data_IF_224223470228
#
_entry.id   IF_224223470228
#
_cell.length_a   1.000
_cell.length_b   1.000
_cell.length_c   1.000
_cell.angle_alpha   90.00
_cell.angle_beta   90.00
_cell.angle_gamma   90.00
#
_symmetry.space_group_name_H-M   'P 1'
#
loop_
_entity.id
_entity.type
_entity.pdbx_description
1 polymer ?
#
# COMPACT_ATOMS: atom_id res chain seq x y z
N UNK A 1 -2.47 14.75 -6.74
CA UNK A 1 -1.00 16.18 -6.76
C UNK A 1 0.07 15.48 -7.02
N UNK A 2 0.79 14.47 -6.02
CA UNK A 2 1.71 13.60 -6.21
C UNK A 2 2.18 13.62 -7.52
N UNK A 3 1.32 12.51 -8.71
CA UNK A 3 1.76 12.14 -9.93
C UNK A 3 1.89 13.40 -10.61
N UNK A 4 0.97 14.52 -10.42
CA UNK A 4 1.00 15.48 -11.18
C UNK A 4 2.65 16.35 -10.78
N UNK A 5 3.00 16.09 -9.32
CA UNK A 5 4.66 17.32 -9.46
C UNK A 5 5.38 16.30 -9.63
N UNK A 6 5.61 14.58 -9.82
CA UNK A 6 6.47 14.09 -10.41
C UNK A 6 6.44 14.16 -11.92
N UNK A 7 5.38 14.40 -12.58
CA UNK A 7 5.02 14.49 -14.20
C UNK A 7 6.02 16.09 -13.92
N UNK A 8 5.71 17.23 -13.58
CA UNK A 8 6.28 18.26 -13.96
C UNK A 8 7.69 18.31 -13.47
N UNK A 9 8.32 17.64 -12.36
CA UNK A 9 9.98 17.55 -12.30
C UNK A 9 10.33 16.79 -13.60
N UNK A 10 9.49 16.24 -13.88
CA UNK A 10 10.14 14.87 -15.49
C UNK A 10 10.18 15.74 -16.35
N UNK A 11 9.46 17.14 -16.24
CA UNK A 11 9.59 17.81 -17.41
C UNK A 11 10.70 19.04 -17.46
N UNK A 12 10.84 19.70 -16.16
CA UNK A 12 11.97 20.57 -15.77
C UNK A 12 12.96 20.18 -15.75
N UNK A 13 13.31 19.10 -15.77
CA UNK A 13 14.51 18.27 -15.39
C UNK A 13 14.45 17.02 -16.24
N UNK A 14 14.38 17.18 -17.86
CA UNK A 14 14.73 16.16 -18.94
C UNK A 14 16.21 15.89 -19.15
N UNK A 15 17.07 16.64 -18.52
CA UNK A 15 18.68 16.85 -18.90
C UNK A 15 19.21 15.90 -17.20
N UNK A 16 18.41 15.48 -16.75
CA UNK A 16 18.77 14.44 -15.43
C UNK A 16 18.54 13.44 -15.61
N UNK A 17 17.65 13.07 -16.32
CA UNK A 17 16.88 11.97 -16.77
C UNK A 17 18.15 10.39 -16.89
N UNK A 18 18.74 10.86 -17.93
CA UNK A 18 19.72 9.93 -18.63
C UNK A 18 20.12 9.58 -17.26
N UNK A 19 20.96 10.27 -15.98
CA UNK A 19 21.24 9.47 -14.90
C UNK A 19 21.08 8.88 -14.16
N UNK A 20 19.39 8.86 -14.14
CA UNK A 20 18.69 8.03 -13.29
C UNK A 20 18.59 6.46 -14.22
N UNK A 21 18.64 6.19 -15.47
CA UNK A 21 18.70 5.32 -16.04
C UNK A 21 19.77 4.53 -16.39
N UNK A 22 20.15 3.36 -16.44
CA UNK A 22 21.25 2.37 -16.60
C UNK A 22 21.47 2.49 -18.31
N UNK A 23 23.13 2.92 -18.23
CA UNK A 23 22.94 3.16 -19.91
C UNK A 23 22.91 4.16 -20.37
N UNK A 24 22.22 5.07 -19.44
CA UNK A 24 21.34 6.68 -19.99
C UNK A 24 20.74 6.59 -21.19
N UNK A 25 21.42 7.56 -21.88
CA UNK A 25 20.68 7.84 -23.45
C UNK A 25 21.14 6.77 -24.24
N UNK A 26 21.99 6.17 -24.33
CA UNK A 26 22.50 5.07 -24.99
C UNK A 26 21.58 3.59 -24.65
N UNK A 27 21.13 3.44 -23.85
CA UNK A 27 19.90 2.56 -23.27
C UNK A 27 18.73 2.43 -24.35
N UNK A 28 18.79 1.34 -25.39
CA UNK A 28 17.90 1.36 -26.80
C UNK A 28 16.32 1.74 -25.96
N UNK A 29 16.46 1.30 -24.78
CA UNK A 29 14.54 1.45 -24.00
C UNK A 29 14.45 2.84 -23.31
N UNK A 30 15.64 3.67 -23.33
CA UNK A 30 15.37 4.61 -22.91
C UNK A 30 14.05 5.66 -22.98
N UNK A 31 13.42 5.76 -24.37
CA UNK A 31 12.47 6.86 -24.58
C UNK A 31 11.69 5.69 -24.12
N UNK A 32 10.92 4.28 -23.70
CA UNK A 32 9.95 3.89 -23.37
C UNK A 32 10.16 3.79 -21.82
N UNK A 33 11.29 3.69 -21.45
CA UNK A 33 11.43 3.91 -19.66
C UNK A 33 11.08 5.43 -18.98
N UNK A 34 11.57 6.10 -19.83
CA UNK A 34 11.09 7.49 -19.68
C UNK A 34 9.40 7.14 -19.37
N UNK A 35 9.32 6.97 -20.57
CA UNK A 35 7.55 7.41 -20.82
C UNK A 35 6.74 6.62 -20.03
N UNK A 36 6.63 5.27 -19.47
CA UNK A 36 6.33 4.23 -19.15
C UNK A 36 6.97 3.71 -17.58
N UNK A 37 7.58 3.29 -16.97
CA UNK A 37 8.28 2.80 -16.04
C UNK A 37 8.80 4.26 -15.16
N UNK A 38 9.61 4.83 -15.62
CA UNK A 38 10.00 6.32 -14.66
C UNK A 38 8.86 6.90 -14.11
N UNK A 39 8.03 7.48 -14.62
CA UNK A 39 6.88 7.89 -13.48
C UNK A 39 6.54 7.48 -12.45
N UNK A 40 6.51 5.98 -12.96
CA UNK A 40 5.68 5.39 -11.49
C UNK A 40 7.24 5.00 -10.38
N UNK A 41 8.07 4.45 -11.03
CA UNK A 41 9.45 4.45 -10.12
C UNK A 41 9.18 6.18 -9.37
N UNK A 42 9.66 6.84 -9.63
CA UNK A 42 9.96 8.23 -9.25
C UNK A 42 8.56 8.36 -8.03
N UNK A 43 7.28 8.33 -8.50
CA UNK A 43 6.31 8.32 -7.71
C UNK A 43 6.22 7.73 -6.43
N UNK A 44 6.72 6.18 -6.62
CA UNK A 44 6.71 5.68 -5.16
C UNK A 44 8.15 6.00 -4.09
N UNK A 45 9.19 6.47 -4.95
CA UNK A 45 10.15 7.06 -4.70
C UNK A 45 9.82 8.07 -3.88
N UNK A 46 9.74 9.11 -4.50
CA UNK A 46 9.05 10.19 -4.09
C UNK A 46 8.20 10.46 -2.90
N UNK A 47 6.80 9.20 -2.81
CA UNK A 47 6.25 8.79 -1.77
C UNK A 47 7.04 8.48 -0.62
N UNK A 48 7.75 7.59 -0.78
CA UNK A 48 8.67 6.58 0.88
C UNK A 48 9.36 7.90 1.29
N UNK A 49 9.78 8.86 0.39
CA UNK A 49 10.80 9.42 1.01
C UNK A 49 10.02 10.92 1.58
N UNK A 50 8.74 11.49 0.93
CA UNK A 50 8.12 12.37 1.85
C UNK A 50 7.28 12.47 2.89
N UNK A 51 6.85 10.46 3.15
CA UNK A 51 6.20 9.95 4.20
C UNK A 51 7.38 9.72 4.82
N UNK A 52 8.60 9.16 5.23
CA UNK A 52 9.34 9.47 5.98
C UNK A 52 10.22 10.95 6.28
N UNK A 53 10.04 11.80 5.63
CA UNK A 53 10.67 13.47 5.73
C UNK A 53 9.20 13.72 6.76
N UNK A 54 8.06 13.73 6.44
CA UNK A 54 6.71 13.49 7.44
C UNK A 54 6.77 12.84 8.84
N UNK A 55 6.96 11.76 9.18
CA UNK A 55 7.40 11.05 10.26
C UNK A 55 8.43 11.51 11.01
N UNK A 56 9.20 12.29 10.33
CA UNK A 56 10.47 12.99 11.03
C UNK A 56 10.62 14.29 11.18
N UNK A 57 9.14 14.68 11.00
CA UNK A 57 8.66 16.09 10.92
C UNK A 57 9.87 17.40 10.56
N UNK A 58 10.22 16.91 9.04
CA UNK A 58 11.41 17.45 8.70
C UNK A 58 10.83 18.15 7.31
N UNK A 59 10.48 19.60 6.98
CA UNK A 59 9.83 19.97 5.95
C UNK A 59 10.80 20.02 4.94
N UNK A 60 10.47 20.54 3.50
CA UNK A 60 10.91 20.47 2.02
C UNK A 60 12.42 21.59 2.36
N UNK A 61 12.12 23.05 3.23
CA UNK A 61 12.73 24.32 3.59
C UNK A 61 14.44 23.24 3.94
N UNK A 62 13.71 22.59 5.67
CA UNK A 62 14.73 21.99 6.29
C UNK A 62 15.98 20.84 5.55
N UNK A 63 15.41 20.05 4.37
CA UNK A 63 15.81 19.37 3.67
C UNK A 63 16.44 20.01 2.82
N UNK A 64 16.28 20.64 1.90
CA UNK A 64 17.06 21.38 1.07
C UNK A 64 18.24 21.95 2.01
N UNK A 65 18.15 22.80 2.77
CA UNK A 65 19.25 22.63 3.74
C UNK A 65 20.17 22.10 3.82
N UNK A 66 20.07 21.29 4.83
CA UNK A 66 20.58 19.40 4.48
C UNK A 66 21.43 19.06 3.39
N UNK A 67 20.48 19.28 1.86
CA UNK A 67 21.52 19.36 0.71
C UNK A 67 22.36 20.17 0.47
N UNK A 68 22.01 20.81 0.74
CA UNK A 68 22.69 22.30 0.40
C UNK A 68 24.45 21.79 1.23
N UNK A 69 24.24 21.44 2.59
CA UNK A 69 25.18 21.29 3.34
C UNK A 69 26.18 19.74 3.04
N UNK A 70 25.67 19.05 2.16
CA UNK A 70 26.43 17.56 1.54
C UNK A 70 26.23 17.77 -0.17
N UNK A 71 26.94 18.73 -0.59
CA UNK A 71 26.86 18.61 -1.96
C UNK A 71 27.37 17.64 -2.67
N UNK A 72 28.06 16.37 -2.04
CA UNK A 72 28.81 15.41 -2.52
C UNK A 72 27.15 14.33 -2.51
N UNK A 73 27.10 13.74 -3.79
CA UNK A 73 26.68 12.67 -4.10
C UNK A 73 24.90 11.89 -3.53
N UNK A 74 23.93 13.18 -3.38
CA UNK A 74 23.15 12.91 -3.05
C UNK A 74 21.74 13.85 -4.31
N UNK A 75 21.82 13.44 -5.16
CA UNK A 75 21.01 13.35 -6.66
C UNK A 75 19.22 13.28 -6.26
N UNK A 76 19.70 11.62 -5.49
CA UNK A 76 17.95 11.44 -5.37
C UNK A 76 17.48 11.75 -4.14
N UNK A 77 18.01 12.48 -3.22
CA UNK A 77 17.69 13.35 -2.37
C UNK A 77 17.33 14.10 -2.52
N UNK A 78 17.83 15.25 -3.25
CA UNK A 78 17.53 16.67 -3.88
C UNK A 78 16.24 16.53 -4.89
N UNK A 79 15.74 15.42 -6.20
CA UNK A 79 15.04 14.75 -6.61
C UNK A 79 14.01 15.21 -5.61
N UNK A 80 13.82 13.86 -4.31
CA UNK A 80 13.21 13.80 -3.03
C UNK A 80 12.68 14.85 -2.81
N UNK A 81 13.37 16.41 -2.48
CA UNK A 81 13.41 17.94 -2.48
C UNK A 81 12.38 18.30 -3.23
N UNK A 82 12.92 18.59 -4.46
CA UNK A 82 11.95 19.19 -5.22
C UNK A 82 10.47 18.90 -5.44
N UNK A 83 10.37 17.28 -5.35
CA UNK A 83 9.14 16.82 -5.56
C UNK A 83 8.12 17.27 -4.33
N UNK A 84 9.00 16.89 -2.99
CA UNK A 84 8.22 17.28 -1.79
C UNK A 84 7.70 18.99 -1.82
N UNK A 85 8.78 19.55 -2.77
CA UNK A 85 8.57 20.95 -1.95
C UNK A 85 6.71 21.77 -3.64
N UNK A 86 7.22 20.83 -4.30
CA UNK A 86 6.04 20.90 -4.90
C UNK A 86 4.53 19.79 -4.90
N UNK A 87 4.52 19.05 -4.42
CA UNK A 87 3.80 18.26 -3.37
C UNK A 87 2.92 19.06 -2.47
N UNK A 88 3.80 19.80 -1.29
CA UNK A 88 3.55 20.52 -0.08
C UNK A 88 2.76 21.79 -0.81
N UNK A 89 3.56 22.57 -1.82
CA UNK A 89 2.33 24.18 -2.56
C UNK A 89 1.33 23.41 -2.81
N UNK A 90 0.84 22.51 -3.65
CA UNK A 90 -0.17 22.02 -4.76
C UNK A 90 -0.85 21.41 -3.42
N UNK A 91 -1.11 20.84 -2.12
CA UNK A 91 -1.95 20.92 -1.36
C UNK A 91 -2.35 21.84 -0.46
N UNK A 92 -1.00 22.68 0.00
CA UNK A 92 -1.38 24.07 0.46
C UNK A 92 -2.61 24.83 -0.35
N UNK A 93 -2.45 24.88 -1.63
CA UNK A 93 -3.01 26.02 -2.80
C UNK A 93 -4.55 25.52 -2.89
N UNK A 94 -4.90 24.16 -2.62
CA UNK A 94 -6.00 23.08 -2.46
C UNK A 94 -6.76 23.46 -1.02
N UNK A 95 -6.44 24.04 0.20
CA UNK A 95 -6.42 23.78 1.38
C UNK A 95 -6.49 22.44 1.95
N UNK A 96 -5.59 21.11 1.19
CA UNK A 96 -5.81 19.71 1.34
C UNK A 96 -4.85 19.46 2.13
N UNK A 97 -4.66 18.42 3.26
CA UNK A 97 -4.15 17.78 3.80
C UNK A 97 -4.01 16.36 3.55
N UNK A 98 -2.75 16.04 3.65
CA UNK A 98 -3.08 14.46 3.34
C UNK A 98 -2.52 13.41 4.70
N UNK A 99 -2.51 12.15 4.87
CA UNK A 99 -2.89 11.64 6.31
C UNK A 99 -1.96 11.68 7.30
N UNK A 100 -0.25 11.78 6.77
CA UNK A 100 0.94 11.93 7.33
C UNK A 100 0.71 13.77 7.56
N UNK A 101 0.35 14.44 7.42
CA UNK A 101 0.30 15.85 7.57
C UNK A 101 -0.78 15.75 8.56
N UNK A 102 -2.09 14.67 8.62
CA UNK A 102 -2.95 14.90 9.88
C UNK A 102 -2.58 14.24 11.13
N UNK A 103 -1.52 13.23 11.14
CA UNK A 103 -0.77 12.81 12.57
C UNK A 103 0.30 13.93 12.72
N UNK A 104 1.36 14.49 12.26
CA UNK A 104 2.08 15.59 12.09
C UNK A 104 1.75 16.80 12.91
N UNK A 105 0.23 17.05 12.57
CA UNK A 105 -0.31 18.07 13.31
C UNK A 105 -0.78 18.08 14.38
N UNK A 106 -1.23 17.10 14.50
CA UNK A 106 -1.70 16.06 15.77
C UNK A 106 -1.08 16.39 16.86
N UNK A 107 0.40 15.73 16.55
CA UNK A 107 1.51 15.77 17.39
C UNK A 107 1.87 17.55 17.78
N UNK A 108 1.73 18.23 16.65
CA UNK A 108 2.57 19.52 16.68
C UNK A 108 1.49 20.51 17.98
N UNK A 109 0.37 19.96 17.32
CA UNK A 109 -1.04 20.44 18.21
C UNK A 109 -1.14 20.18 20.15
N UNK A 110 -0.43 18.91 20.26
CA UNK A 110 -0.93 18.21 21.48
C UNK A 110 1.04 19.03 22.06
N UNK A 111 1.72 19.15 21.32
CA UNK A 111 2.83 19.53 22.08
C UNK A 111 3.43 21.26 22.33
N UNK A 112 2.18 21.82 21.71
CA UNK A 112 2.00 23.53 22.04
C UNK A 112 0.83 23.85 22.62
N UNK A 113 0.11 22.60 23.10
CA UNK A 113 -1.38 22.97 24.06
C UNK A 113 -0.89 21.66 24.86
N UNK A 114 -0.90 22.12 26.31
CA UNK A 114 -0.47 21.41 27.64
C UNK A 114 -2.00 21.19 28.09
N UNK A 115 -2.43 22.24 28.56
CA UNK A 115 -3.81 21.83 28.47
C UNK A 115 -5.06 21.23 27.83
N UNK A 116 -4.69 20.77 26.75
CA UNK A 116 -5.51 19.91 25.89
C UNK A 116 -4.89 18.60 25.89
N UNK A 117 -3.70 18.47 26.10
CA UNK A 117 -3.27 17.04 26.59
C UNK A 117 -3.86 16.56 28.02
N UNK A 118 -3.54 17.50 29.15
CA UNK A 118 -4.00 17.33 30.50
C UNK A 118 -6.03 17.08 30.23
N UNK A 119 -6.32 17.48 29.17
CA UNK A 119 -7.88 16.90 29.26
C UNK A 119 -7.88 16.17 28.38
N UNK A 120 -7.44 15.79 27.71
CA UNK A 120 -7.18 14.17 27.09
C UNK A 120 -6.86 13.30 27.70
N UNK A 121 -5.41 13.44 28.83
CA UNK A 121 -5.71 12.30 29.55
C UNK A 121 -6.55 12.10 30.34
N UNK A 122 -7.47 13.34 31.00
CA UNK A 122 -8.07 12.71 32.21
C UNK A 122 -9.35 12.18 31.31
N UNK A 123 -10.00 12.51 30.06
CA UNK A 123 -11.29 12.06 29.53
C UNK A 123 -10.68 11.03 29.15
N UNK A 124 -9.78 10.09 28.58
CA UNK A 124 -9.03 8.73 28.25
C UNK A 124 -7.82 8.24 29.30
N UNK A 125 -8.47 8.26 30.39
CA UNK A 125 -7.29 7.31 31.34
C UNK A 125 -6.71 6.01 30.96
N UNK A 126 -6.75 5.73 30.28
CA UNK A 126 -6.72 4.22 29.61
C UNK A 126 -5.96 4.35 28.22
N UNK A 127 -5.22 4.07 27.67
CA UNK A 127 -4.82 3.63 26.29
C UNK A 127 -4.70 2.12 26.10
N UNK A 128 -5.35 1.64 25.16
CA UNK A 128 -4.98 0.33 24.52
C UNK A 128 -4.74 0.77 23.06
N UNK A 129 -3.62 -0.21 22.45
CA UNK A 129 -3.15 -0.10 21.10
C UNK A 129 -2.62 -1.29 21.03
N UNK A 130 -3.63 -1.76 20.23
CA UNK A 130 -3.89 -2.94 19.19
C UNK A 130 -2.84 -3.15 18.00
N UNK A 131 -2.74 -4.05 17.39
CA UNK A 131 -1.35 -4.05 16.13
C UNK A 131 0.22 -2.94 16.35
N UNK A 132 0.31 -2.92 17.55
CA UNK A 132 1.44 -1.86 17.97
C UNK A 132 2.79 -2.21 17.00
N UNK A 133 2.80 -3.16 16.55
CA UNK A 133 3.89 -3.09 15.13
C UNK A 133 3.86 -2.71 13.97
N UNK A 134 2.61 -2.14 13.52
CA UNK A 134 2.05 -1.17 12.63
C UNK A 134 2.57 0.03 12.81
N UNK A 135 2.37 0.66 14.15
CA UNK A 135 2.75 2.17 14.14
C UNK A 135 4.05 2.69 14.29
N UNK A 136 3.91 4.00 13.81
CA UNK A 136 4.60 4.64 13.38
C UNK A 136 5.57 5.78 14.34
N UNK A 137 6.66 6.11 14.06
CA UNK A 137 7.09 7.47 15.35
C UNK A 137 6.33 8.40 15.57
N UNK A 138 5.43 9.19 14.85
CA UNK A 138 5.02 10.29 15.19
C UNK A 138 3.53 9.46 16.16
N UNK A 139 3.00 8.35 15.64
CA UNK A 139 2.05 7.69 16.50
C UNK A 139 2.57 7.26 18.12
N UNK A 140 3.17 6.86 18.05
CA UNK A 140 4.29 6.45 19.30
C UNK A 140 4.37 7.69 20.02
N UNK A 141 5.11 8.70 19.59
CA UNK A 141 5.14 9.97 20.13
C UNK A 141 3.60 10.83 20.65
N UNK A 142 2.97 10.56 19.73
CA UNK A 142 1.43 11.25 20.24
C UNK A 142 1.01 10.04 21.51
N UNK A 143 0.79 8.92 21.82
CA UNK A 143 0.63 8.33 22.47
C UNK A 143 1.36 8.31 23.50
N UNK A 144 2.86 8.26 23.82
CA UNK A 144 3.50 8.71 25.11
C UNK A 144 3.53 9.95 25.60
N UNK A 145 2.70 10.89 24.79
CA UNK A 145 2.24 12.03 25.49
C UNK A 145 0.75 12.17 26.06
N UNK A 146 -0.11 11.43 25.63
CA UNK A 146 -1.36 11.31 25.84
C UNK A 146 -1.72 9.97 27.31
N UNK A 147 -0.26 8.99 27.24
CA UNK A 147 -0.11 8.45 28.06
C UNK A 147 0.65 9.06 29.79
N UNK A 148 1.30 9.75 29.48
CA UNK A 148 2.41 10.69 30.32
C UNK A 148 2.99 9.43 31.09
N UNK A 149 4.16 9.57 32.26
CA UNK A 149 4.85 8.99 32.39
C UNK A 149 4.19 8.09 33.64
N UNK A 150 3.28 7.85 34.00
CA UNK A 150 2.69 7.19 35.38
C UNK A 150 1.02 6.64 34.50
N UNK A 151 1.24 7.04 33.41
CA UNK A 151 -0.16 6.10 32.64
C UNK A 151 -0.46 4.70 32.24
N UNK A 152 -1.36 4.70 32.28
CA UNK A 152 -2.21 3.17 31.79
C UNK A 152 -1.91 2.89 30.04
N UNK A 153 -0.98 2.66 29.92
CA UNK A 153 -0.56 2.38 28.41
C UNK A 153 -0.24 1.07 28.17
N UNK A 154 -1.17 0.35 27.35
CA UNK A 154 -1.13 -1.31 27.57
C UNK A 154 -0.60 -1.05 25.35
N UNK A 155 0.17 -2.05 24.92
CA UNK A 155 0.41 -2.06 23.98
C UNK A 155 0.22 -3.65 23.41
N UNK A 156 -0.59 -3.89 22.65
CA UNK A 156 -0.87 -5.43 22.02
C UNK A 156 -0.19 -5.35 20.59
N UNK A 157 0.56 -6.57 20.46
CA UNK A 157 0.92 -6.65 18.88
C UNK A 157 1.94 -7.85 18.90
N UNK A 158 2.54 -8.00 17.57
CA UNK A 158 3.19 -9.36 17.28
C UNK A 158 4.51 -8.93 15.94
N UNK A 159 5.50 -8.64 16.46
CA UNK A 159 6.65 -7.75 15.75
C UNK A 159 6.78 -9.04 14.63
N UNK A 160 6.77 -9.99 14.57
CA UNK A 160 6.76 -10.81 13.75
C UNK A 160 5.68 -10.84 12.71
N UNK A 161 4.68 -10.38 13.05
CA UNK A 161 3.82 -9.48 12.21
C UNK A 161 3.27 -8.62 11.07
N UNK A 162 4.32 -7.47 11.43
CA UNK A 162 4.71 -6.72 10.66
C UNK A 162 5.04 -6.56 9.26
N UNK A 163 3.79 -6.01 8.64
CA UNK A 163 3.82 -6.40 7.23
C UNK A 163 3.71 -5.10 6.14
N UNK A 164 3.43 -4.07 6.96
CA UNK A 164 3.53 -2.63 6.54
C UNK A 164 4.93 -1.80 6.63
N UNK A 165 5.86 -2.06 7.23
CA UNK A 165 7.17 -1.30 7.26
C UNK A 165 7.75 -0.90 5.71
N UNK A 166 7.41 -1.70 4.79
CA UNK A 166 7.99 -1.17 3.31
C UNK A 166 6.88 -0.38 2.87
N UNK A 167 5.37 -0.32 2.97
CA UNK A 167 4.55 0.70 2.38
C UNK A 167 4.23 1.39 3.58
N UNK A 168 4.67 2.06 4.54
CA UNK A 168 4.57 2.93 5.83
C UNK A 168 5.75 3.25 6.23
N UNK A 169 5.51 4.25 7.27
CA UNK A 169 7.02 4.54 8.66
C UNK A 169 6.35 4.06 9.51
N UNK A 170 5.56 2.78 9.71
CA UNK A 170 5.73 1.39 10.63
C UNK A 170 6.64 1.42 10.85
N UNK A 171 7.24 1.00 12.04
CA UNK A 171 8.48 -0.09 12.28
C UNK A 171 7.97 -0.87 13.67
N UNK A 172 8.20 -2.58 13.41
CA UNK A 172 8.21 -3.42 14.73
C UNK A 172 9.48 -3.09 15.87
N UNK A 173 10.03 -2.59 15.39
CA UNK A 173 11.49 -1.83 16.33
C UNK A 173 10.82 -0.68 17.16
N UNK A 174 9.72 -0.11 17.00
CA UNK A 174 9.03 0.76 18.31
C UNK A 174 8.08 -0.21 19.31
N UNK A 175 7.01 -1.27 18.88
CA UNK A 175 7.47 -2.29 19.75
C UNK A 175 8.52 -3.03 20.78
N UNK A 176 9.50 -3.75 19.46
CA UNK A 176 10.40 -4.47 20.49
C UNK A 176 11.53 -3.19 21.16
N UNK A 177 11.68 -1.79 21.11
CA UNK A 177 12.41 -0.68 22.20
C UNK A 177 11.18 -0.68 23.12
N UNK A 178 10.15 -0.74 22.86
CA UNK A 178 9.13 -0.18 24.36
C UNK A 178 9.02 -1.21 25.18
N UNK A 179 8.83 -2.48 24.56
CA UNK A 179 9.09 -3.87 25.54
C UNK A 179 10.51 -3.84 26.26
N UNK A 180 11.70 -3.57 26.06
CA UNK A 180 12.59 -3.00 27.04
C UNK A 180 13.12 -1.94 27.66
N UNK A 181 11.98 -0.88 27.68
CA UNK A 181 12.23 0.32 28.63
C UNK A 181 11.70 -0.58 30.15
N UNK A 182 12.74 0.71 30.47
CA UNK A 182 12.78 0.40 32.30
C UNK A 182 11.01 0.82 32.74
N UNK A 183 10.38 -0.19 33.61
CA UNK A 183 8.91 0.51 34.36
C UNK A 183 7.68 -0.28 33.32
N UNK A 184 8.40 -1.17 31.83
CA UNK A 184 7.34 -1.79 31.19
C UNK A 184 6.96 -2.84 31.29
N UNK A 185 5.91 -3.82 31.63
CA UNK A 185 5.80 -5.32 32.06
C UNK A 185 5.35 -5.79 31.17
N UNK A 186 6.07 -6.91 30.56
CA UNK A 186 6.05 -7.40 29.23
C UNK A 186 5.65 -8.79 30.09
N UNK A 187 4.49 -9.28 28.92
CA UNK A 187 3.91 -10.38 28.85
C UNK A 187 3.52 -11.41 27.82
N UNK A 188 4.26 -12.03 27.29
CA UNK A 188 4.35 -12.87 26.04
C UNK A 188 2.84 -13.74 26.43
N UNK A 189 2.23 -13.61 24.72
CA UNK A 189 1.06 -14.77 25.18
C UNK A 189 1.43 -15.73 23.71
N UNK A 190 2.29 -16.83 24.29
CA UNK A 190 2.67 -17.66 23.08
C UNK A 190 1.57 -18.84 22.46
N UNK A 191 0.97 -18.80 23.48
CA UNK A 191 -0.38 -20.02 23.01
C UNK A 191 -1.42 -19.41 22.37
N UNK A 192 -1.35 -20.06 20.88
CA UNK A 192 -2.85 -19.76 19.86
C UNK A 192 -3.08 -20.80 19.82
N UNK A 193 -4.99 -21.32 20.11
CA UNK A 193 -5.85 -22.34 19.93
C UNK A 193 -6.29 -21.95 18.18
N UNK A 194 -5.96 -20.84 17.76
CA UNK A 194 -6.65 -20.23 16.17
C UNK A 194 -6.53 -21.82 15.21
N UNK A 195 -4.92 -22.11 15.10
CA UNK A 195 -3.85 -22.80 13.83
C UNK A 195 -4.04 -23.99 14.30
N UNK A 196 -4.45 -24.75 13.27
CA UNK A 196 -4.10 -25.98 13.50
C UNK A 196 -2.40 -26.67 14.25
N UNK A 197 -2.03 -27.71 14.62
CA UNK A 197 -0.43 -27.53 15.14
C UNK A 197 0.45 -27.76 13.80
N UNK A 198 -0.06 -28.21 12.67
CA UNK A 198 0.94 -28.26 11.81
C UNK A 198 1.13 -26.67 10.79
N UNK A 199 0.46 -26.08 11.15
CA UNK A 199 0.40 -24.36 10.84
C UNK A 199 1.49 -23.57 11.70
N UNK A 200 1.40 -24.21 13.18
CA UNK A 200 2.27 -23.78 14.27
C UNK A 200 3.60 -23.89 13.49
N UNK A 201 3.79 -25.23 13.64
CA UNK A 201 4.96 -25.94 13.06
C UNK A 201 5.48 -25.35 12.05
N UNK A 202 5.20 -24.81 11.11
CA UNK A 202 5.45 -24.21 9.68
C UNK A 202 6.59 -22.72 10.15
N UNK A 203 5.11 -21.90 11.17
CA UNK A 203 5.69 -20.68 11.41
C UNK A 203 6.38 -20.76 12.14
N UNK A 204 6.87 -21.45 13.09
CA UNK A 204 7.69 -21.54 13.93
C UNK A 204 8.99 -22.15 13.47
N UNK A 205 9.28 -22.70 12.22
CA UNK A 205 10.26 -23.61 11.55
C UNK A 205 10.83 -22.10 10.78
N UNK A 206 9.95 -21.06 10.10
CA UNK A 206 10.35 -20.04 9.37
C UNK A 206 10.70 -19.33 10.19
N UNK A 207 10.57 -18.79 11.34
CA UNK A 207 11.54 -17.98 12.68
C UNK A 207 12.59 -18.71 12.63
N UNK A 208 12.79 -20.15 12.62
CA UNK A 208 14.41 -20.91 12.93
C UNK A 208 15.13 -20.49 11.79
N UNK A 209 14.23 -20.82 10.67
CA UNK A 209 15.18 -20.55 9.32
C UNK A 209 15.54 -19.27 8.36
N UNK A 210 14.43 -18.32 9.45
CA UNK A 210 14.54 -17.21 9.03
C UNK A 210 16.46 -16.49 9.80
N UNK A 211 16.06 -16.56 11.24
CA UNK A 211 17.31 -16.36 12.11
C UNK A 211 18.41 -16.99 12.13
N UNK A 212 18.28 -18.25 11.18
CA UNK A 212 19.53 -19.24 11.10
C UNK A 212 19.91 -19.40 10.08
N UNK A 213 19.32 -19.68 9.11
CA UNK A 213 19.77 -20.55 7.47
C UNK A 213 19.55 -19.27 6.13
N UNK A 214 18.45 -18.54 6.67
CA UNK A 214 18.32 -17.62 5.76
C UNK A 214 19.64 -16.82 4.79
N UNK A 215 19.75 -16.96 3.31
CA UNK A 215 21.08 -16.80 2.87
C UNK A 215 21.36 -15.29 2.74
N UNK A 216 20.38 -14.22 2.99
CA UNK A 216 20.60 -12.53 3.40
C UNK A 216 20.96 -12.47 5.07
N UNK A 217 22.37 -12.36 5.23
CA UNK A 217 22.18 -12.02 6.90
C UNK A 217 21.48 -10.70 7.52
N UNK A 218 21.08 -9.97 6.44
CA UNK A 218 20.17 -8.74 6.84
C UNK A 218 19.03 -8.97 7.53
N UNK A 219 18.42 -10.35 7.20
CA UNK A 219 17.16 -10.57 7.74
C UNK A 219 17.25 -11.50 8.46
N UNK A 220 18.24 -11.73 9.13
CA UNK A 220 18.47 -12.92 10.50
C UNK A 220 17.24 -11.98 11.42
N UNK A 221 17.36 -10.49 11.92
CA UNK A 221 16.66 -10.49 12.69
C UNK A 221 15.18 -9.67 12.58
N UNK A 222 14.64 -10.20 11.51
CA UNK A 222 13.14 -10.25 10.25
C UNK A 222 12.02 -10.59 11.73
N UNK A 223 12.81 -12.03 11.76
CA UNK A 223 11.69 -13.06 12.95
C UNK A 223 12.52 -13.24 14.18
N UNK A 224 11.64 -13.77 15.02
CA UNK A 224 12.05 -13.46 16.17
C UNK A 224 11.21 -14.09 17.30
N UNK A 225 11.93 -14.68 18.60
CA UNK A 225 10.93 -15.68 19.06
C UNK A 225 10.52 -14.72 20.34
N UNK A 226 9.49 -15.17 21.10
CA UNK A 226 9.20 -16.84 21.32
C UNK A 226 8.53 -17.35 20.44
N UNK A 227 8.59 -18.55 20.33
CA UNK A 227 7.58 -19.64 19.26
C UNK A 227 6.37 -19.71 19.63
N UNK A 228 5.43 -19.54 18.80
CA UNK A 228 3.95 -19.76 19.17
C UNK A 228 3.56 -21.36 19.25
N UNK A 229 3.14 -21.66 20.34
CA UNK A 229 2.71 -22.75 21.36
C UNK A 229 1.03 -22.91 20.80
N UNK A 230 1.01 -24.37 20.63
CA UNK A 230 -0.51 -24.61 21.22
C UNK A 230 -0.73 -24.51 22.15
N UNK A 231 -2.36 -24.46 22.24
CA UNK A 231 -2.85 -24.08 23.81
C UNK A 231 -3.41 -25.55 24.10
N UNK A 232 -3.44 -25.75 25.88
CA UNK A 232 -3.55 -27.07 26.17
C UNK A 232 -4.78 -27.85 25.73
N UNK A 233 -5.16 -28.94 25.82
CA UNK A 233 -5.83 -29.63 24.99
C UNK A 233 -7.34 -29.97 25.66
N UNK A 234 -7.70 -29.18 27.00
CA UNK A 234 -8.39 -28.77 27.59
C UNK A 234 -8.88 -27.13 27.55
N UNK A 235 -8.30 -26.66 26.93
CA UNK A 235 -8.57 -25.23 26.78
C UNK A 235 -9.99 -25.37 26.18
N UNK A 236 -10.86 -24.30 26.04
CA UNK A 236 -12.10 -23.49 25.74
C UNK A 236 -11.96 -23.08 24.51
N UNK A 237 -10.96 -23.39 23.47
CA UNK A 237 -10.66 -23.14 22.16
C UNK A 237 -9.49 -23.94 21.83
N UNK A 238 -9.55 -25.54 21.69
CA UNK A 238 -8.62 -26.29 21.52
C UNK A 238 -8.00 -25.54 19.90
N UNK A 239 -6.83 -25.95 19.65
CA UNK A 239 -6.74 -25.93 17.95
C UNK A 239 -7.21 -27.14 17.74
N UNK A 240 -7.80 -26.81 15.90
CA UNK A 240 -8.02 -27.29 15.09
C UNK A 240 -7.79 -28.92 14.91
N UNK A 241 -7.72 -30.14 14.16
CA UNK A 241 -7.78 -31.13 14.74
C UNK A 241 -6.02 -31.06 13.39
N UNK A 242 -5.03 -31.30 13.13
CA UNK A 242 -4.21 -31.48 12.34
C UNK A 242 -4.84 -32.06 11.01
N UNK A 243 -6.07 -33.14 10.89
CA UNK A 243 -6.35 -33.67 9.83
C UNK A 243 -7.26 -32.76 9.13
N UNK A 244 -7.54 -31.48 9.77
CA UNK A 244 -8.81 -30.87 8.77
C UNK A 244 -7.89 -29.25 8.12
N UNK A 245 -6.40 -30.04 8.24
CA UNK A 245 -5.46 -28.47 8.02
C UNK A 245 -4.03 -29.16 7.02
N UNK A 246 -4.28 -28.89 5.65
CA UNK A 246 -3.79 -29.37 4.72
C UNK A 246 -2.49 -27.85 4.21
N UNK A 247 -1.27 -28.08 4.03
CA UNK A 247 -0.31 -27.42 3.49
C UNK A 247 0.03 -27.53 2.09
N UNK A 248 -0.36 -26.95 1.58
CA UNK A 248 0.42 -27.22 -0.60
C UNK A 248 1.24 -25.98 -0.56
N UNK A 249 2.52 -26.77 -1.32
CA UNK A 249 3.44 -25.80 -1.71
C UNK A 249 3.75 -25.98 -3.02
N UNK A 250 3.39 -24.85 -3.86
CA UNK A 250 3.44 -24.89 -5.09
C UNK A 250 5.12 -24.23 -5.66
N UNK A 251 5.81 -25.11 -6.23
CA UNK A 251 7.60 -24.80 -6.22
C UNK A 251 7.60 -24.41 -7.40
N UNK A 252 6.49 -24.73 -8.55
CA UNK A 252 6.09 -24.04 -9.96
C UNK A 252 6.14 -22.72 -10.46
N UNK A 253 7.27 -22.17 -11.06
CA UNK A 253 7.27 -20.84 -11.59
C UNK A 253 6.35 -20.93 -12.65
N UNK A 254 4.73 -19.72 -12.74
CA UNK A 254 3.84 -19.77 -14.01
C UNK A 254 4.35 -18.68 -14.19
N UNK A 255 3.87 -18.30 -15.65
CA UNK A 255 3.45 -16.90 -16.14
C UNK A 255 2.67 -16.26 -15.24
N UNK A 256 2.50 -14.85 -15.25
CA UNK A 256 1.37 -14.53 -14.05
C UNK A 256 -0.29 -14.71 -14.54
N UNK A 257 -0.25 -14.61 -15.88
CA UNK A 257 -2.03 -14.90 -16.44
C UNK A 257 -2.42 -16.66 -16.22
N UNK A 258 -1.12 -17.21 -16.55
CA UNK A 258 -1.56 -18.60 -16.00
C UNK A 258 -1.73 -19.57 -14.75
N UNK A 259 -0.68 -18.47 -13.90
CA UNK A 259 -0.86 -18.18 -12.20
C UNK A 259 -2.37 -18.17 -11.82
N UNK A 260 -3.10 -17.34 -12.12
CA UNK A 260 -4.50 -16.60 -11.93
C UNK A 260 -5.34 -17.84 -12.82
N UNK A 261 -5.32 -18.16 -13.68
CA UNK A 261 -5.94 -19.60 -13.81
C UNK A 261 -6.02 -20.72 -13.40
N UNK A 262 -4.63 -20.69 -12.92
CA UNK A 262 -4.90 -22.39 -12.05
C UNK A 262 -5.20 -21.88 -10.52
N UNK A 263 -5.02 -20.93 -9.71
CA UNK A 263 -5.88 -20.31 -8.66
C UNK A 263 -7.05 -20.58 -8.97
N UNK A 264 -7.72 -19.82 -10.17
CA UNK A 264 -9.03 -19.97 -10.29
C UNK A 264 -9.92 -21.25 -10.07
N UNK A 265 -9.02 -22.15 -10.78
CA UNK A 265 -9.54 -23.95 -10.98
C UNK A 265 -9.59 -24.06 -10.12
N UNK A 266 -8.69 -24.34 -9.30
CA UNK A 266 -7.87 -24.80 -8.06
C UNK A 266 -9.38 -24.82 -7.03
N UNK A 267 -9.70 -23.24 -7.01
CA UNK A 267 -10.53 -23.20 -5.72
C UNK A 267 -12.30 -23.15 -6.30
N UNK A 268 -12.53 -23.39 -7.55
CA UNK A 268 -13.50 -23.98 -8.46
C UNK A 268 -13.81 -25.07 -7.70
N UNK A 269 -12.92 -25.79 -7.98
CA UNK A 269 -12.92 -27.58 -7.70
C UNK A 269 -12.93 -27.83 -6.12
N UNK A 270 -12.23 -27.15 -5.58
CA UNK A 270 -12.27 -27.07 -3.97
C UNK A 270 -13.90 -26.80 -3.56
N UNK A 271 -14.95 -25.61 -4.46
CA UNK A 271 -15.94 -24.74 -3.91
C UNK A 271 -16.99 -26.05 -4.37
N UNK A 272 -16.62 -26.82 -5.46
CA UNK A 272 -17.61 -27.92 -6.17
C UNK A 272 -17.89 -29.24 -5.07
N UNK A 273 -17.13 -29.73 -4.23
CA UNK A 273 -16.84 -30.74 -2.96
C UNK A 273 -17.09 -29.70 -1.50
N UNK A 274 -16.62 -28.79 -1.14
CA UNK A 274 -16.86 -28.02 -0.18
C UNK A 274 -18.07 -26.75 -0.05
N UNK A 275 -18.99 -27.12 -0.71
CA UNK A 275 -20.32 -25.89 -0.58
C UNK A 275 -20.21 -25.28 0.36
N UNK A 276 -20.31 -25.43 1.63
CA UNK A 276 -20.38 -24.46 2.93
C UNK A 276 -19.29 -24.06 3.27
N UNK A 277 -17.98 -24.34 2.48
CA UNK A 277 -17.04 -23.94 3.46
C UNK A 277 -16.49 -22.26 2.24
N UNK A 278 -15.89 -21.35 2.89
CA UNK A 278 -15.34 -20.35 1.93
C UNK A 278 -13.72 -20.00 1.92
N UNK A 279 -13.21 -19.83 0.91
CA UNK A 279 -11.86 -19.49 0.38
C UNK A 279 -11.63 -18.06 0.06
N UNK A 280 -9.98 -18.07 1.05
CA UNK A 280 -10.00 -16.24 0.94
C UNK A 280 -8.79 -16.52 -0.27
N UNK A 281 -8.53 -15.45 -1.08
CA UNK A 281 -7.40 -15.68 -1.89
C UNK A 281 -6.80 -13.89 -1.44
N UNK A 282 -5.34 -14.07 -0.95
CA UNK A 282 -4.55 -13.55 -0.79
C UNK A 282 -3.53 -13.02 -1.83
N UNK A 283 -2.89 -11.78 -1.77
CA UNK A 283 -1.95 -10.70 -3.24
C UNK A 283 -1.10 -10.07 -2.17
N UNK A 284 0.14 -10.03 -2.45
CA UNK A 284 1.08 -8.69 -2.11
C UNK A 284 0.31 -7.39 -2.73
N UNK A 285 -0.24 -7.31 -3.41
CA UNK A 285 -0.37 -6.20 -4.49
C UNK A 285 -2.49 -5.79 -5.13
N UNK A 286 -2.89 -5.10 -5.18
CA UNK A 286 -3.93 -4.93 -5.46
C UNK A 286 -4.38 -4.98 -7.51
N UNK A 287 -2.90 -5.01 -7.76
CA UNK A 287 -3.31 -4.94 -9.51
C UNK A 287 -3.92 -6.46 -9.38
N UNK A 288 -2.77 -7.47 -8.91
CA UNK A 288 -2.95 -9.02 -8.85
C UNK A 288 -4.38 -8.69 -8.37
N UNK A 289 -4.66 -8.61 -7.93
CA UNK A 289 -5.77 -8.85 -7.51
C UNK A 289 -7.45 -8.59 -8.24
N UNK A 290 -7.47 -7.84 -8.70
CA UNK A 290 -8.20 -6.64 -9.64
C UNK A 290 -8.17 -7.86 -10.94
N UNK A 291 -6.83 -8.32 -11.19
CA UNK A 291 -6.69 -9.47 -12.20
C UNK A 291 -7.36 -10.79 -12.12
N UNK A 292 -7.15 -11.10 -10.51
CA UNK A 292 -7.82 -12.37 -10.00
C UNK A 292 -9.55 -12.19 -10.11
N UNK A 293 -9.85 -10.93 -9.68
CA UNK A 293 -11.78 -10.82 -9.51
C UNK A 293 -12.09 -10.96 -10.97
N UNK A 294 -11.16 -10.68 -12.14
CA UNK A 294 -11.84 -10.73 -13.78
C UNK A 294 -11.41 -12.16 -14.22
N UNK A 295 -10.70 -13.09 -13.79
CA UNK A 295 -10.58 -14.48 -13.67
C UNK A 295 -11.69 -15.09 -12.93
N UNK A 296 -12.17 -14.80 -11.92
CA UNK A 296 -13.27 -15.68 -10.72
C UNK A 296 -14.46 -15.47 -11.72
N UNK A 297 -14.68 -13.91 -12.37
CA UNK A 297 -15.58 -13.64 -13.13
C UNK A 297 -15.96 -14.49 -14.25
N UNK A 298 -15.12 -14.81 -15.02
CA UNK A 298 -14.91 -15.68 -16.21
C UNK A 298 -15.07 -17.07 -16.15
N UNK A 299 -14.35 -17.28 -14.80
CA UNK A 299 -14.81 -18.77 -14.18
C UNK A 299 -15.98 -18.66 -13.90
N UNK A 300 -17.06 -18.45 -13.64
CA UNK A 300 -18.23 -18.31 -13.11
C UNK A 300 -18.01 -18.93 -11.47
N UNK A 301 -17.32 -18.49 -10.48
CA UNK A 301 -16.92 -18.31 -9.40
C UNK A 301 -17.61 -17.28 -8.71
N UNK A 302 -18.80 -17.43 -7.55
CA UNK A 302 -18.74 -15.93 -6.94
C UNK A 302 -17.84 -16.09 -5.82
N UNK A 303 -17.68 -14.33 -6.01
CA UNK A 303 -16.71 -14.31 -4.67
C UNK A 303 -16.88 -12.71 -4.33
N UNK A 304 -16.27 -12.35 -3.62
CA UNK A 304 -16.68 -10.51 -2.58
C UNK A 304 -15.38 -10.04 -2.52
N UNK A 305 -15.11 -8.90 -3.11
CA UNK A 305 -14.28 -7.60 -3.27
C UNK A 305 -13.51 -7.46 -1.92
N UNK A 306 -12.52 -7.66 -0.90
CA UNK A 306 -12.68 -6.67 0.10
C UNK A 306 -11.79 -5.83 -0.70
N UNK A 307 -11.19 -5.36 -1.48
CA UNK A 307 -10.39 -4.26 -1.71
C UNK A 307 -10.95 -2.93 -1.93
N UNK A 308 -10.33 -1.79 -1.57
CA UNK A 308 -10.54 -0.29 -0.71
C UNK A 308 -11.70 -0.38 -2.24
N UNK A 309 -11.93 -0.07 -3.42
CA UNK A 309 -12.65 -0.30 -4.37
C UNK A 309 -13.36 -1.18 -4.92
N UNK A 310 -14.93 -1.48 -5.45
CA UNK A 310 -14.79 -2.66 -5.93
C UNK A 310 -14.70 -2.32 -7.63
N UNK A 311 -14.62 -3.13 -8.59
CA UNK A 311 -14.76 -3.62 -9.68
C UNK A 311 -15.76 -2.31 -10.12
N UNK A 312 -16.86 -2.39 -10.23
CA UNK A 312 -17.74 -1.25 -10.34
C UNK A 312 -17.53 -0.47 -9.99
N UNK A 313 -17.05 0.12 -8.76
CA UNK A 313 -16.70 1.11 -8.53
C UNK A 313 -15.99 2.12 -9.05
N UNK A 314 -14.68 1.52 -9.47
CA UNK A 314 -13.70 1.60 -10.49
C UNK A 314 -14.17 1.70 -11.48
N UNK A 315 -15.25 1.08 -12.29
CA UNK A 315 -15.41 1.56 -13.78
C UNK A 315 -15.93 2.60 -13.85
N UNK A 316 -16.96 2.81 -12.90
CA UNK A 316 -18.17 4.22 -12.83
C UNK A 316 -16.93 5.75 -12.29
N UNK A 317 -16.21 5.37 -11.83
CA UNK A 317 -15.28 5.94 -11.63
C UNK A 317 -14.20 6.42 -12.76
N UNK A 318 -14.11 5.49 -13.75
CA UNK A 318 -13.42 5.59 -15.11
C UNK A 318 -14.01 6.06 -16.21
N UNK A 319 -15.19 6.10 -15.95
CA UNK A 319 -16.49 6.42 -16.92
C UNK A 319 -16.88 8.09 -16.91
N UNK A 320 -16.67 8.01 -15.33
CA UNK A 320 -17.34 9.56 -15.15
C UNK A 320 -15.81 10.35 -15.75
N UNK A 321 -14.86 9.85 -15.03
CA UNK A 321 -13.35 10.53 -15.20
C UNK A 321 -12.94 10.85 -17.22
N UNK A 322 -13.56 9.90 -18.14
CA UNK A 322 -13.26 10.55 -19.36
C UNK A 322 -14.52 11.05 -19.81
N UNK A 323 -15.72 11.27 -19.43
CA UNK A 323 -16.55 12.28 -19.95
C UNK A 323 -16.15 13.85 -19.58
N UNK A 324 -15.45 13.67 -17.80
CA UNK A 324 -14.65 15.14 -17.34
C UNK A 324 -13.70 15.58 -18.35
N UNK A 325 -12.88 14.33 -18.62
CA UNK A 325 -11.56 14.59 -19.78
C UNK A 325 -11.92 15.24 -20.77
N UNK A 326 -13.27 14.81 -21.13
CA UNK A 326 -13.87 15.59 -22.66
C UNK A 326 -14.29 16.75 -22.55
N UNK A 327 -15.00 17.11 -21.25
CA UNK A 327 -15.09 18.20 -21.35
C UNK A 327 -14.28 19.40 -20.63
N UNK A 328 -13.31 19.13 -20.20
CA UNK A 328 -12.04 19.92 -19.87
C UNK A 328 -10.99 19.79 -21.44
N UNK A 329 -11.29 19.31 -22.23
CA UNK A 329 -10.58 20.00 -23.59
C UNK A 329 -11.68 19.36 -24.85
N UNK A 330 -12.60 19.83 -24.57
CA UNK A 330 -13.74 19.30 -25.98
C UNK A 330 -13.29 19.33 -27.33
N UNK A 331 -12.44 19.82 -27.76
CA UNK A 331 -11.80 20.05 -28.74
C UNK A 331 -10.92 18.89 -29.44
N UNK A 332 -10.38 18.01 -28.50
CA UNK A 332 -9.82 16.79 -28.68
C UNK A 332 -10.62 15.37 -29.29
N UNK A 333 -10.79 15.18 -30.28
CA UNK A 333 -11.44 14.05 -31.03
C UNK A 333 -11.07 12.63 -30.48
N UNK A 334 -10.12 12.31 -30.00
CA UNK A 334 -9.84 11.39 -29.13
C UNK A 334 -10.75 11.28 -28.14
N UNK A 335 -10.45 12.32 -27.13
CA UNK A 335 -11.38 11.96 -25.81
C UNK A 335 -13.00 11.81 -26.34
N UNK A 336 -13.44 12.95 -27.19
CA UNK A 336 -14.59 13.04 -27.77
C UNK A 336 -15.08 11.58 -28.09
N UNK A 337 -13.96 10.90 -28.90
CA UNK A 337 -14.09 8.99 -28.98
C UNK A 337 -14.93 8.32 -27.78
N UNK A 338 -13.38 8.47 -27.27
CA UNK A 338 -13.78 7.63 -25.67
C UNK A 338 -14.50 7.89 -24.82
N UNK A 339 -15.07 9.35 -25.42
CA UNK A 339 -16.17 9.81 -24.40
C UNK A 339 -17.85 9.15 -24.70
N UNK A 340 -17.53 9.39 -26.23
CA UNK A 340 -19.01 8.42 -26.69
C UNK A 340 -18.97 6.65 -26.56
N UNK A 341 -17.93 6.06 -26.89
CA UNK A 341 -17.82 5.02 -26.37
C UNK A 341 -18.47 4.29 -25.08
N UNK A 342 -17.86 5.22 -24.16
CA UNK A 342 -18.13 5.07 -22.51
C UNK A 342 -20.02 5.29 -22.81
N UNK A 343 -20.60 6.65 -22.84
CA UNK A 343 -21.77 6.96 -23.12
C UNK A 343 -22.46 5.20 -23.98
N UNK A 344 -22.45 5.43 -24.94
CA UNK A 344 -22.75 4.09 -25.40
C UNK A 344 -22.73 2.85 -25.16
N UNK A 345 -21.80 2.21 -24.06
CA UNK A 345 -21.73 1.13 -23.14
C UNK A 345 -22.61 1.42 -21.98
N UNK A 346 -23.22 2.50 -21.31
CA UNK A 346 -23.81 2.82 -20.30
C UNK A 346 -25.13 2.96 -20.56
N UNK A 347 -25.42 3.13 -22.23
CA UNK A 347 -27.16 3.59 -22.55
C UNK A 347 -27.66 2.46 -23.10
N UNK A 348 -26.59 1.30 -22.92
CA UNK A 348 -27.01 -0.20 -23.59
C UNK A 348 -27.76 0.31 -25.27
N UNK A 349 -27.22 0.90 -25.69
CA UNK A 349 -27.33 1.30 -27.02
C UNK A 349 -27.64 -0.26 -27.76
N UNK A 350 -28.59 -0.17 -28.31
CA UNK A 350 -28.97 -0.94 -29.53
C UNK A 350 -27.13 -1.22 -30.48
N UNK A 351 -27.27 -2.53 -31.23
CA UNK A 351 -25.99 -2.52 -31.94
C UNK A 351 -25.87 -1.96 -33.11
N UNK A 352 -25.60 -0.49 -33.11
CA UNK A 352 -25.57 0.06 -34.23
C UNK A 352 -24.42 -0.28 -35.13
N UNK A 353 -24.90 -0.58 -36.71
CA UNK A 353 -23.83 -1.16 -37.49
C UNK A 353 -22.70 -0.55 -37.35
N UNK A 354 -22.15 -1.52 -37.17
CA UNK A 354 -20.25 -1.63 -37.20
C UNK A 354 -19.90 -0.16 -38.01
N UNK A 355 -20.77 -0.21 -39.53
CA UNK A 355 -20.40 1.08 -40.31
C UNK A 355 -20.71 2.10 -39.89
N UNK A 356 -21.58 2.22 -39.29
CA UNK A 356 -22.51 3.74 -38.74
C UNK A 356 -21.73 4.29 -37.80
N UNK A 357 -20.99 3.19 -36.71
CA UNK A 357 -20.47 3.70 -35.85
C UNK A 357 -19.18 3.77 -36.04
N UNK A 358 -18.42 3.45 -37.37
CA UNK A 358 -17.00 4.10 -37.74
C UNK A 358 -16.86 4.77 -38.87
N UNK A 359 -18.26 5.29 -39.15
CA UNK A 359 -18.22 6.64 -39.94
C UNK A 359 -18.73 7.67 -38.81
N UNK A 360 -19.47 7.23 -38.16
CA UNK A 360 -19.57 8.50 -37.07
C UNK A 360 -18.37 8.61 -36.75
N UNK A 361 -17.40 7.63 -35.85
CA UNK A 361 -16.07 8.19 -35.11
C UNK A 361 -15.45 8.86 -35.99
N UNK A 362 -15.13 8.39 -37.85
CA UNK A 362 -14.55 9.24 -38.84
C UNK A 362 -14.72 10.81 -38.85
N UNK A 363 -16.21 11.04 -38.68
CA UNK A 363 -16.96 12.73 -38.61
C UNK A 363 -16.54 12.96 -37.66
N UNK A 364 -16.02 12.67 -36.50
CA UNK A 364 -15.91 13.02 -34.87
C UNK A 364 -14.08 13.26 -35.62
N UNK A 365 -13.44 12.68 -36.09
CA UNK A 365 -11.86 12.60 -36.43
C UNK A 365 -12.19 13.92 -37.44
N UNK A 366 -12.67 14.50 -37.86
CA UNK A 366 -12.54 15.44 -38.70
C UNK A 366 -12.80 16.81 -38.22
N UNK A 367 -13.87 17.02 -37.44
CA UNK A 367 -14.35 18.24 -36.42
C UNK A 367 -12.95 18.67 -35.60
N UNK A 368 -12.02 18.29 -35.92
CA UNK A 368 -11.01 19.07 -35.16
C UNK A 368 -10.41 19.98 -36.28
N UNK A 369 -10.02 19.74 -37.71
CA UNK A 369 -9.72 20.77 -38.50
C UNK A 369 -10.42 21.92 -38.70
N UNK A 370 -11.53 22.59 -37.62
CA UNK A 370 -12.09 23.85 -37.90
C UNK A 370 -11.74 24.22 -36.26
#
# INVERSE_FOLDING_TARGET
ILTQAVQTWIAMNANELPSLIDGGEENPKFAYICKNQLPNVLKETALAFIRTAKDRQISPEQLARLCEQHPGGMSLARLGVDIYFSYQRALQYRNGLDFDDLIRFALTMLQEDPLLVERLRHQFPYILEDEAQDSSRLQEEILRLLAGRDGNWVRVGDPNQAIFETFTTASPMYLRNFIREQGVVSRPLPASGRSARKIIRLANYLIDWTMNEHPNPEVHSALAKPYIEPVAADDASPNPPDETAGIITVTQVYPPDSELDKVARSVKGWLDTHADETVAILSQNNRHMESMAAVLEVAGVPYVELLRSTSTTRQTASQIAQVLRYLADPVNAKLCQDCYKTWKSLTGGVEADAGIVKRGLAVLKKQTDL
#
